data_IF_858842452332
#
_entry.id   IF_858842452332
#
_cell.length_a   1.000
_cell.length_b   1.000
_cell.length_c   1.000
_cell.angle_alpha   90.00
_cell.angle_beta   90.00
_cell.angle_gamma   90.00
#
_symmetry.space_group_name_H-M   'P 1'
#
loop_
_entity.id
_entity.type
_entity.pdbx_description
1 polymer ?
#
# COMPACT_ATOMS: atom_id res chain seq x y z
N UNK A 1 13.37 14.62 -45.42
CA UNK A 1 13.92 13.88 -45.10
C UNK A 1 14.54 14.19 -43.46
N UNK A 2 13.67 14.08 -42.24
CA UNK A 2 13.88 14.42 -40.89
C UNK A 2 15.36 13.86 -40.41
N UNK A 3 16.02 14.95 -39.72
CA UNK A 3 17.30 14.77 -39.32
C UNK A 3 16.68 13.64 -37.91
N UNK A 4 17.42 12.53 -37.78
CA UNK A 4 17.33 11.88 -36.18
C UNK A 4 18.34 12.41 -35.82
N UNK A 5 18.09 13.69 -35.21
CA UNK A 5 19.65 13.78 -34.14
C UNK A 5 20.08 12.73 -32.92
N UNK A 6 20.64 12.02 -33.43
CA UNK A 6 21.46 10.90 -32.60
C UNK A 6 21.72 11.25 -31.02
N UNK A 7 20.93 10.83 -30.45
CA UNK A 7 21.72 11.51 -29.13
C UNK A 7 22.91 10.20 -28.58
N UNK A 8 23.77 10.81 -28.23
CA UNK A 8 25.10 10.48 -27.73
C UNK A 8 25.22 10.16 -26.33
N UNK A 9 24.75 11.11 -25.89
CA UNK A 9 24.57 10.65 -24.10
C UNK A 9 23.36 9.73 -23.34
N UNK A 10 23.45 8.60 -22.87
CA UNK A 10 22.73 7.94 -22.94
C UNK A 10 23.08 7.93 -21.54
N UNK A 11 22.73 8.80 -20.77
CA UNK A 11 22.66 8.98 -19.25
C UNK A 11 21.37 9.72 -19.05
N UNK A 12 21.01 8.97 -17.70
CA UNK A 12 19.40 9.40 -17.45
C UNK A 12 19.57 9.74 -15.92
N UNK A 13 19.57 11.33 -15.73
CA UNK A 13 19.74 12.44 -14.05
C UNK A 13 18.48 11.92 -13.72
N UNK A 14 18.54 11.45 -12.42
CA UNK A 14 17.14 10.92 -11.43
C UNK A 14 17.78 11.42 -10.15
N UNK A 15 18.22 12.45 -9.86
CA UNK A 15 18.84 13.30 -8.91
C UNK A 15 17.69 13.07 -7.27
N UNK A 16 16.25 13.18 -7.48
CA UNK A 16 15.56 12.94 -6.59
C UNK A 16 15.00 11.55 -6.20
N UNK A 17 15.47 10.84 -7.25
CA UNK A 17 14.95 9.15 -6.72
C UNK A 17 16.24 8.10 -5.73
N UNK A 18 15.83 7.71 -4.70
CA UNK A 18 16.16 6.91 -4.08
C UNK A 18 17.43 5.81 -4.47
N UNK A 19 18.56 5.77 -4.42
CA UNK A 19 19.65 4.75 -5.25
C UNK A 19 19.17 3.25 -4.85
N UNK A 20 18.73 3.03 -3.70
CA UNK A 20 18.47 1.42 -3.36
C UNK A 20 16.90 1.08 -4.05
N UNK A 21 16.37 2.58 -4.28
CA UNK A 21 14.85 1.96 -4.78
C UNK A 21 15.49 1.58 -6.38
N UNK A 22 15.94 2.57 -6.87
CA UNK A 22 16.71 2.41 -8.36
C UNK A 22 17.03 0.99 -8.52
N UNK A 23 18.01 0.58 -7.51
CA UNK A 23 18.55 -0.81 -8.14
C UNK A 23 17.58 -1.70 -7.81
N UNK A 24 16.76 -1.79 -6.96
CA UNK A 24 15.71 -2.97 -6.93
C UNK A 24 15.06 -2.47 -8.25
N UNK A 25 14.36 -1.58 -8.55
CA UNK A 25 14.03 -1.32 -9.91
C UNK A 25 14.64 -2.19 -10.72
N UNK A 26 15.90 -2.10 -10.96
CA UNK A 26 16.77 -3.01 -11.86
C UNK A 26 16.42 -4.33 -11.64
N UNK A 27 16.73 -4.64 -10.54
CA UNK A 27 16.68 -6.35 -10.29
C UNK A 27 15.26 -6.63 -10.30
N UNK A 28 14.17 -5.76 -10.76
CA UNK A 28 12.94 -6.23 -11.13
C UNK A 28 12.74 -6.20 -12.31
N UNK A 29 12.90 -5.11 -13.69
CA UNK A 29 13.42 -5.21 -15.10
C UNK A 29 14.14 -6.44 -15.57
N UNK A 30 15.40 -6.54 -14.94
CA UNK A 30 15.91 -7.92 -15.46
C UNK A 30 15.98 -9.23 -14.72
N UNK A 31 15.23 -9.42 -13.54
CA UNK A 31 15.26 -10.27 -12.83
C UNK A 31 13.88 -10.81 -12.89
N UNK A 32 12.54 -10.16 -13.05
CA UNK A 32 11.23 -10.21 -12.61
C UNK A 32 11.12 -10.11 -11.23
N UNK A 33 12.29 -10.04 -10.05
CA UNK A 33 11.96 -10.53 -8.63
C UNK A 33 11.82 -8.97 -7.46
N UNK A 34 11.46 -9.68 -6.52
CA UNK A 34 10.94 -8.47 -5.56
C UNK A 34 11.92 -8.29 -4.76
N UNK A 35 12.11 -7.28 -3.83
CA UNK A 35 12.92 -7.36 -2.73
C UNK A 35 12.20 -8.26 -1.58
N UNK A 36 13.29 -9.12 -1.41
CA UNK A 36 13.09 -10.35 -0.55
C UNK A 36 12.19 -10.00 1.28
N UNK A 37 11.21 -10.50 1.72
CA UNK A 37 11.26 -10.59 2.98
C UNK A 37 10.82 -11.57 3.81
N UNK A 38 11.08 -12.26 4.75
CA UNK A 38 12.26 -11.41 5.48
C UNK A 38 13.77 -11.37 5.59
N UNK A 39 14.23 -10.54 5.78
CA UNK A 39 16.06 -10.50 5.79
C UNK A 39 16.58 -10.76 7.08
N UNK A 40 17.51 -10.41 7.11
CA UNK A 40 18.47 -10.16 8.21
C UNK A 40 18.19 -8.72 8.82
N UNK A 41 18.36 -7.98 7.92
CA UNK A 41 18.35 -6.20 8.40
C UNK A 41 16.31 -6.10 8.79
N UNK A 42 15.35 -6.70 7.73
CA UNK A 42 14.11 -6.62 8.19
C UNK A 42 13.20 -7.71 8.57
N UNK A 43 14.11 -8.71 10.05
CA UNK A 43 12.77 -10.01 10.72
C UNK A 43 11.35 -9.92 10.25
N UNK A 44 10.77 -10.57 10.26
CA UNK A 44 9.42 -10.73 10.05
C UNK A 44 8.64 -10.52 11.55
N UNK A 45 8.97 -9.57 11.96
CA UNK A 45 8.15 -8.94 13.21
C UNK A 45 7.19 -7.79 12.94
N UNK A 46 6.65 -6.82 13.69
CA UNK A 46 5.81 -6.20 13.44
C UNK A 46 6.72 -4.92 13.36
N UNK A 47 8.06 -4.69 14.04
CA UNK A 47 9.03 -3.64 13.56
C UNK A 47 9.39 -3.59 12.58
N UNK A 48 9.99 -5.09 12.34
CA UNK A 48 10.68 -5.41 10.83
C UNK A 48 10.17 -4.84 9.85
N UNK A 49 8.45 -5.40 9.73
CA UNK A 49 7.80 -5.11 8.37
C UNK A 49 7.55 -3.43 8.48
N UNK A 50 7.80 -2.85 9.45
CA UNK A 50 7.47 -1.27 9.35
C UNK A 50 8.58 -0.94 8.86
N UNK A 51 9.91 -1.36 9.34
CA UNK A 51 10.59 -0.69 8.59
C UNK A 51 11.04 -1.16 7.04
N UNK A 52 10.52 -2.22 6.92
CA UNK A 52 10.90 -3.09 5.26
C UNK A 52 9.86 -2.22 4.50
N UNK A 53 8.87 -1.44 4.79
CA UNK A 53 7.77 -1.10 3.99
C UNK A 53 8.42 0.72 3.99
N UNK A 54 9.36 1.46 5.40
CA UNK A 54 9.70 2.84 5.05
C UNK A 54 10.79 2.40 4.52
N UNK A 55 11.86 1.52 4.39
CA UNK A 55 13.17 1.50 3.50
C UNK A 55 12.97 1.08 2.42
N UNK A 56 12.13 0.08 2.13
CA UNK A 56 12.30 -0.61 0.87
C UNK A 56 11.01 -0.25 -0.27
N UNK A 57 9.92 -0.59 0.79
CA UNK A 57 8.99 -0.81 -0.08
C UNK A 57 8.29 0.62 -0.87
N UNK A 58 8.04 1.57 0.12
CA UNK A 58 7.50 2.99 -0.41
C UNK A 58 8.79 3.62 -1.40
N UNK A 59 9.62 3.41 -1.43
CA UNK A 59 10.88 4.26 -2.34
C UNK A 59 10.24 3.83 -3.75
N UNK A 60 10.23 2.14 -3.86
CA UNK A 60 9.97 1.39 -4.70
C UNK A 60 8.98 1.73 -5.69
N UNK A 61 7.69 1.79 -4.77
CA UNK A 61 6.63 1.61 -4.87
C UNK A 61 6.32 3.59 -5.84
N UNK A 62 6.82 4.28 -4.95
CA UNK A 62 6.69 5.86 -5.57
C UNK A 62 7.12 5.80 -6.81
N UNK A 63 8.70 5.24 -7.07
CA UNK A 63 9.30 4.83 -7.88
C UNK A 63 8.44 4.18 -9.48
N UNK A 64 7.75 3.43 -8.90
CA UNK A 64 6.80 2.89 -9.68
C UNK A 64 5.76 3.23 -10.32
N UNK A 65 5.32 3.79 -9.26
CA UNK A 65 4.34 4.83 -9.92
C UNK A 65 4.76 6.10 -11.20
N UNK A 66 5.51 6.66 -10.47
CA UNK A 66 6.70 7.95 -11.19
C UNK A 66 6.73 7.44 -12.27
N UNK A 67 7.24 5.88 -12.66
CA UNK A 67 7.36 5.70 -13.89
C UNK A 67 6.41 5.09 -14.89
N UNK A 68 5.08 4.99 -14.47
CA UNK A 68 3.77 4.16 -14.83
C UNK A 68 4.02 2.47 -14.63
N UNK A 69 5.16 2.14 -14.12
CA UNK A 69 4.84 0.72 -14.16
C UNK A 69 3.90 0.24 -13.00
N UNK A 70 2.13 -0.04 -13.84
CA UNK A 70 1.56 -0.32 -13.31
C UNK A 70 2.09 -2.06 -12.68
N UNK A 71 2.39 -3.08 -13.29
CA UNK A 71 3.09 -4.25 -13.12
C UNK A 71 3.20 -4.23 -11.65
N UNK A 72 4.59 -3.68 -11.55
CA UNK A 72 5.39 -3.36 -10.70
C UNK A 72 4.59 -3.06 -9.28
N UNK A 73 3.91 -1.96 -9.60
CA UNK A 73 3.40 -1.23 -8.42
C UNK A 73 2.28 -2.08 -8.33
N UNK A 74 1.69 -2.72 -8.39
CA UNK A 74 0.50 -3.82 -8.03
C UNK A 74 0.65 -4.78 -7.47
N UNK A 75 2.34 -5.58 -8.04
CA UNK A 75 3.03 -6.27 -7.17
C UNK A 75 3.57 -5.96 -5.85
N UNK A 76 3.73 -5.33 -5.65
CA UNK A 76 4.18 -4.32 -4.80
C UNK A 76 3.11 -3.97 -3.56
N UNK A 77 2.04 -3.91 -4.08
CA UNK A 77 0.54 -3.82 -3.29
C UNK A 77 0.26 -4.92 -2.51
N UNK A 78 0.44 -6.12 -3.65
CA UNK A 78 -0.01 -7.60 -3.08
C UNK A 78 1.31 -7.42 -2.08
N UNK A 79 2.20 -7.60 -1.63
CA UNK A 79 3.14 -7.63 -1.23
C UNK A 79 2.94 -6.77 0.55
N UNK A 80 2.38 -5.66 0.19
CA UNK A 80 1.70 -4.72 1.00
C UNK A 80 1.08 -5.65 2.38
N UNK A 81 0.30 -6.13 1.08
CA UNK A 81 -1.00 -6.65 2.01
C UNK A 81 -0.64 -8.19 2.30
N UNK A 82 0.31 -8.85 1.80
CA UNK A 82 0.73 -10.15 2.23
C UNK A 82 1.41 -9.84 3.38
N UNK A 83 2.46 -8.67 3.65
CA UNK A 83 3.30 -8.82 4.60
C UNK A 83 2.23 -8.12 6.27
N UNK A 84 1.38 -7.50 5.64
CA UNK A 84 0.95 -6.65 6.56
C UNK A 84 -0.57 -7.66 7.29
N UNK A 85 -1.14 -8.77 6.44
CA UNK A 85 -1.73 -9.78 7.40
C UNK A 85 -0.81 -10.44 7.95
N UNK A 86 0.37 -11.33 7.79
CA UNK A 86 1.35 -12.20 7.94
C UNK A 86 1.64 -11.52 9.54
N UNK A 87 2.12 -9.73 9.62
CA UNK A 87 2.75 -9.67 10.66
C UNK A 87 1.77 -8.66 11.33
N UNK A 88 0.72 -8.79 11.21
CA UNK A 88 -0.70 -7.57 11.88
C UNK A 88 0.36 -6.32 11.88
N UNK A 89 0.63 -5.77 10.51
CA UNK A 89 1.27 -4.38 10.91
C UNK A 89 0.39 -3.77 9.53
N UNK A 90 0.35 -2.37 9.36
CA UNK A 90 -0.43 -1.48 8.05
C UNK A 90 0.19 -0.25 8.02
N UNK A 91 -0.03 -0.15 6.91
CA UNK A 91 0.72 1.58 6.49
C UNK A 91 0.59 2.37 6.43
N UNK A 92 1.36 3.47 7.26
CA UNK A 92 0.98 4.23 8.22
C UNK A 92 0.14 5.45 7.02
N UNK A 93 -0.42 6.02 7.19
CA UNK A 93 -1.82 6.63 6.62
C UNK A 93 -0.57 8.37 6.35
N UNK A 94 0.22 8.71 7.18
CA UNK A 94 1.00 9.71 7.31
C UNK A 94 2.11 9.03 6.25
N UNK A 95 2.90 8.41 6.07
CA UNK A 95 3.77 7.55 5.36
C UNK A 95 3.54 8.19 3.42
N UNK A 96 2.22 7.46 3.66
CA UNK A 96 1.16 7.18 2.49
C UNK A 96 0.89 8.52 1.27
N UNK A 97 0.72 9.37 2.12
CA UNK A 97 -0.20 10.56 1.64
C UNK A 97 1.36 11.95 1.64
N UNK A 98 2.56 11.47 2.55
CA UNK A 98 3.03 12.25 2.38
C UNK A 98 4.55 11.90 0.72
N UNK A 99 4.40 10.51 0.64
CA UNK A 99 5.36 9.78 0.16
C UNK A 99 4.76 9.61 -1.36
N UNK A 100 3.77 9.84 -1.83
CA UNK A 100 3.00 8.82 -2.57
C UNK A 100 2.33 9.93 -3.75
N UNK A 101 2.01 10.07 -5.05
CA UNK A 101 1.09 11.23 -5.41
C UNK A 101 -0.32 11.14 -5.37
N UNK A 102 -1.33 11.91 -5.28
CA UNK A 102 -2.52 12.08 -5.28
C UNK A 102 -2.98 10.83 -5.78
N UNK A 103 -4.08 9.68 -5.00
CA UNK A 103 -5.12 9.18 -5.67
C UNK A 103 -3.76 7.57 -5.66
N UNK A 104 -2.78 7.47 -5.10
CA UNK A 104 -1.53 6.21 -5.50
C UNK A 104 -3.13 5.41 -4.19
N UNK A 105 -2.88 4.19 -5.21
CA UNK A 105 -3.47 3.24 -4.90
C UNK A 105 -2.65 2.42 -3.31
N UNK A 106 -2.08 2.96 -2.47
CA UNK A 106 -1.64 2.92 -1.20
C UNK A 106 -2.28 4.15 0.30
N UNK A 107 -2.35 5.18 -0.74
CA UNK A 107 -3.44 6.32 -0.28
C UNK A 107 -4.76 5.78 0.07
N UNK A 108 -5.16 4.93 -0.63
CA UNK A 108 -6.57 4.23 -0.76
C UNK A 108 -6.25 3.11 0.23
N UNK A 109 -5.81 2.03 -0.07
CA UNK A 109 -5.32 1.15 1.03
C UNK A 109 -5.13 1.86 2.64
N UNK A 110 -4.48 2.57 2.81
CA UNK A 110 -4.00 3.21 4.44
C UNK A 110 -5.20 3.58 4.53
N UNK A 111 -6.12 4.56 3.96
CA UNK A 111 -7.53 4.71 4.53
C UNK A 111 -8.88 3.72 4.25
N UNK A 112 -8.81 2.47 4.31
CA UNK A 112 -9.03 1.60 4.40
C UNK A 112 -9.39 0.45 5.26
N UNK A 113 -7.62 0.92 6.01
CA UNK A 113 -7.01 -0.21 6.84
C UNK A 113 -7.84 0.72 8.31
N UNK A 114 -7.92 2.40 7.88
CA UNK A 114 -7.82 3.01 8.99
C UNK A 114 -9.78 2.75 9.37
N UNK A 115 -10.32 2.90 8.00
CA UNK A 115 -11.47 2.54 8.39
C UNK A 115 -11.87 1.00 8.91
N UNK A 116 -11.57 0.27 8.93
CA UNK A 116 -11.82 -1.12 9.02
C UNK A 116 -10.99 -1.40 10.45
N UNK A 117 -9.84 -0.40 11.31
CA UNK A 117 -9.84 -0.49 12.37
C UNK A 117 -11.36 -0.01 13.58
N UNK A 118 -11.42 0.78 13.05
CA UNK A 118 -12.42 1.75 13.72
C UNK A 118 -13.50 1.27 13.65
N UNK A 119 -13.92 0.36 12.55
CA UNK A 119 -15.47 -0.73 12.50
C UNK A 119 -15.14 -1.69 13.36
N UNK A 120 -13.67 -2.70 13.24
CA UNK A 120 -13.41 -3.80 13.36
C UNK A 120 -13.27 -4.34 14.80
N UNK A 121 -13.16 -2.88 15.30
CA UNK A 121 -13.32 -3.23 17.03
C UNK A 121 -14.28 -3.60 17.83
N UNK A 122 -14.04 -4.97 18.69
CA UNK A 122 -14.89 -5.45 19.37
C UNK A 122 -15.52 -4.21 20.58
N UNK A 123 -16.61 -3.55 20.88
CA UNK A 123 -16.82 -2.72 21.80
C UNK A 123 -16.32 -3.23 23.20
N UNK A 124 -16.70 -4.20 23.52
CA UNK A 124 -15.69 -5.21 24.82
C UNK A 124 -14.31 -5.33 25.22
N UNK A 125 -13.91 -4.88 23.77
CA UNK A 125 -12.03 -4.93 24.07
C UNK A 125 -11.45 -3.41 23.78
N UNK A 126 -11.93 -2.26 23.54
CA UNK A 126 -11.73 -0.83 23.60
C UNK A 126 -12.10 -0.17 25.01
N UNK A 127 -10.69 0.03 25.25
CA UNK A 127 -10.81 1.25 26.18
C UNK A 127 -11.27 2.34 25.69
N UNK A 128 -12.13 3.70 26.21
CA UNK A 128 -12.50 4.79 25.77
C UNK A 128 -11.33 5.74 25.24
N UNK A 129 -9.96 5.43 26.04
CA UNK A 129 -8.56 5.81 25.38
C UNK A 129 -8.31 5.79 23.93
N UNK A 130 -8.40 4.59 23.46
CA UNK A 130 -8.31 3.90 22.07
C UNK A 130 -8.72 4.52 21.04
N UNK A 131 -10.23 4.60 20.96
CA UNK A 131 -11.24 5.26 20.44
C UNK A 131 -11.05 6.55 20.28
N UNK A 132 -10.55 7.62 21.21
CA UNK A 132 -10.42 8.61 21.66
C UNK A 132 -8.98 9.20 21.15
N UNK A 133 -8.03 8.02 21.06
CA UNK A 133 -6.51 8.23 20.23
C UNK A 133 -6.85 8.55 18.96
N UNK A 134 -7.51 7.46 18.47
CA UNK A 134 -7.58 7.33 16.90
C UNK A 134 -8.11 8.15 16.41
N UNK A 135 -9.46 8.86 16.92
CA UNK A 135 -10.09 9.96 16.22
C UNK A 135 -9.17 11.27 16.51
N UNK A 136 -8.44 11.25 17.81
CA UNK A 136 -7.52 12.20 17.20
C UNK A 136 -6.20 12.18 16.21
N UNK A 137 -5.75 11.47 16.02
CA UNK A 137 -5.00 10.48 14.79
C UNK A 137 -5.64 10.99 13.53
N UNK A 138 -6.69 10.36 13.85
CA UNK A 138 -7.59 11.28 12.14
C UNK A 138 -7.84 12.22 12.05
N UNK A 139 -7.91 13.15 13.09
CA UNK A 139 -8.17 14.72 12.87
C UNK A 139 -7.06 15.35 12.79
N UNK A 140 -5.79 14.94 13.56
CA UNK A 140 -4.84 15.59 13.23
C UNK A 140 -4.22 15.38 11.49
N UNK A 141 -4.18 14.10 11.11
CA UNK A 141 -3.87 13.53 9.53
C UNK A 141 -5.16 14.30 8.68
N UNK A 142 -6.33 14.90 8.58
CA UNK A 142 -6.82 15.84 8.44
C UNK A 142 -6.69 17.24 8.12
N UNK A 143 -5.76 17.49 8.89
CA UNK A 143 -5.49 18.98 9.53
C UNK A 143 -4.07 18.99 8.46
N UNK A 144 -3.71 18.43 8.77
CA UNK A 144 -1.71 17.80 7.92
C UNK A 144 -1.87 17.65 6.50
N UNK A 145 -3.08 16.79 6.02
CA UNK A 145 -3.31 15.90 4.87
C UNK A 145 -4.95 16.42 4.10
N UNK A 146 -5.43 17.59 3.63
CA UNK A 146 -6.90 17.75 3.53
C UNK A 146 -7.45 17.03 2.31
N UNK A 147 -6.32 16.62 2.12
CA UNK A 147 -6.80 14.94 0.93
C UNK A 147 -7.58 13.83 1.14
N UNK A 148 -6.22 13.65 2.54
CA UNK A 148 -7.07 12.79 3.40
C UNK A 148 -8.52 12.62 4.07
N UNK A 149 -8.84 13.73 4.56
CA UNK A 149 -9.94 14.09 4.91
C UNK A 149 -11.30 13.68 3.91
N UNK A 150 -10.66 14.35 2.75
CA UNK A 150 -11.96 14.10 1.72
C UNK A 150 -11.94 12.74 0.89
N UNK A 151 -10.83 11.80 1.28
CA UNK A 151 -11.08 10.34 0.84
C UNK A 151 -11.52 9.31 2.22
N UNK A 152 -11.01 10.06 3.53
CA UNK A 152 -11.91 9.41 4.20
C UNK A 152 -13.33 9.01 4.40
N UNK A 153 -13.85 10.36 3.93
CA UNK A 153 -15.37 10.89 4.09
C UNK A 153 -15.68 10.08 2.84
N UNK A 154 -15.09 9.99 1.70
CA UNK A 154 -15.99 9.75 0.53
C UNK A 154 -15.65 7.96 0.86
N UNK A 155 -15.02 7.27 1.11
CA UNK A 155 -14.40 6.22 1.38
C UNK A 155 -15.33 5.20 2.28
N UNK A 156 -15.97 5.68 3.43
CA UNK A 156 -16.58 5.16 4.43
C UNK A 156 -18.15 6.14 4.18
N UNK A 157 -18.21 6.47 3.01
CA UNK A 157 -20.01 6.98 2.61
C UNK A 157 -20.37 5.89 1.33
N UNK A 158 -19.11 5.55 0.47
CA UNK A 158 -19.09 4.58 -0.45
C UNK A 158 -19.13 3.51 -0.02
N UNK A 159 -18.49 2.67 1.12
CA UNK A 159 -18.67 1.45 1.86
C UNK A 159 -18.93 1.79 2.81
N UNK A 160 -19.96 2.44 3.16
CA UNK A 160 -21.28 2.69 4.39
C UNK A 160 -21.52 1.36 5.00
N UNK A 161 -22.29 0.52 3.59
CA UNK A 161 -23.22 -0.54 3.75
C UNK A 161 -22.15 -1.70 4.67
N UNK A 162 -21.21 -1.84 4.15
CA UNK A 162 -19.85 -2.95 4.12
C UNK A 162 -19.50 -2.65 5.81
N UNK A 163 -19.07 -1.40 6.36
CA UNK A 163 -18.69 -1.13 7.29
C UNK A 163 -19.52 -1.60 9.01
N UNK A 164 -20.55 -1.88 8.24
CA UNK A 164 -22.07 -1.75 9.39
C UNK A 164 -22.72 -3.08 9.39
N UNK A 165 -21.82 -3.93 8.72
CA UNK A 165 -22.71 -5.73 8.46
C UNK A 165 -21.09 -6.68 9.49
N UNK A 166 -21.25 -7.72 9.63
CA UNK A 166 -20.24 -8.33 10.30
C UNK A 166 -20.29 -9.83 8.72
N UNK A 167 -18.83 -9.76 8.65
CA UNK A 167 -17.72 -9.63 9.25
C UNK A 167 -17.40 -7.84 8.32
N UNK A 168 -16.66 -7.07 9.21
CA UNK A 168 -16.21 -6.05 8.75
C UNK A 168 -15.11 -6.05 7.77
N UNK A 169 -15.48 -5.13 6.10
CA UNK A 169 -14.30 -5.89 5.41
C UNK A 169 -12.59 -5.39 5.66
N UNK A 170 -12.00 -5.97 5.15
CA UNK A 170 -10.40 -5.74 5.65
C UNK A 170 -9.54 -5.78 4.22
N UNK A 171 -8.84 -4.53 4.47
CA UNK A 171 -8.06 -3.91 2.84
C UNK A 171 -6.84 -5.55 2.57
N UNK A 172 -6.64 -5.51 3.61
CA UNK A 172 -5.56 -6.54 3.89
C UNK A 172 -6.26 -8.20 3.20
N UNK A 173 -7.06 -8.61 2.92
CA UNK A 173 -7.68 -9.77 2.51
C UNK A 173 -8.05 -9.14 0.69
N UNK A 174 -7.56 -10.21 -0.13
CA UNK A 174 -7.45 -10.25 -1.38
C UNK A 174 -8.73 -10.94 -2.05
N UNK A 175 -9.41 -11.66 -1.23
CA UNK A 175 -10.46 -12.86 -1.47
C UNK A 175 -11.38 -13.29 -0.43
N UNK A 176 -12.64 -13.17 -0.75
CA UNK A 176 -14.10 -13.88 -0.16
C UNK A 176 -14.79 -12.29 0.54
N UNK A 177 -15.65 -12.78 1.43
CA UNK A 177 -16.45 -11.91 2.12
C UNK A 177 -16.31 -10.77 3.07
N UNK A 178 -14.75 -10.35 3.55
CA UNK A 178 -13.86 -9.58 3.59
C UNK A 178 -13.37 -8.44 3.08
N UNK A 179 -13.46 -8.89 1.34
CA UNK A 179 -12.60 -8.21 0.96
C UNK A 179 -12.95 -7.53 0.10
N UNK A 180 -12.07 -6.24 -0.72
CA UNK A 180 -12.11 -5.22 -1.29
C UNK A 180 -12.53 -5.64 -3.03
N UNK A 181 -12.34 -7.18 -3.28
CA UNK A 181 -12.16 -7.36 -4.70
C UNK A 181 -10.46 -7.64 -4.83
N UNK A 182 -10.04 -8.49 -5.56
CA UNK A 182 -9.04 -9.05 -5.66
C UNK A 182 -8.34 -8.34 -6.51
N UNK A 183 -8.57 -7.21 -7.62
CA UNK A 183 -7.75 -6.39 -7.94
C UNK A 183 -8.26 -4.85 -7.80
N UNK A 184 -9.00 -5.22 -6.35
CA UNK A 184 -9.12 -3.61 -6.25
C UNK A 184 -8.14 -2.49 -5.45
N UNK A 185 -6.81 -2.74 -5.09
CA UNK A 185 -5.73 -2.01 -4.85
C UNK A 185 -4.65 -1.83 -6.47
N UNK A 186 -5.49 -1.76 -7.57
CA UNK A 186 -4.73 -2.54 -9.17
C UNK A 186 -5.06 -1.20 -9.61
N UNK A 187 -4.10 -0.94 -10.63
CA UNK A 187 -4.34 -0.20 -11.68
C UNK A 187 -4.21 -0.72 -13.07
N UNK A 188 -5.42 -1.04 -13.83
CA UNK A 188 -5.15 -1.73 -14.80
C UNK A 188 -5.99 -0.51 -16.46
N UNK A 189 -5.08 -0.86 -17.09
CA UNK A 189 -5.71 -0.31 -18.67
C UNK A 189 -7.30 -1.27 -18.93
N UNK A 190 -7.79 -0.57 -19.56
CA UNK A 190 -8.98 -1.04 -20.66
C UNK A 190 -8.69 -2.37 -21.07
N UNK A 191 -8.74 -3.76 -20.71
CA UNK A 191 -8.52 -4.71 -21.52
C UNK A 191 -7.29 -5.66 -20.40
N UNK A 192 -6.49 -4.76 -20.00
CA UNK A 192 -5.03 -5.16 -19.19
C UNK A 192 -5.62 -6.15 -17.98
N UNK A 193 -5.02 -7.11 -18.81
CA UNK A 193 -4.57 -8.68 -17.85
C UNK A 193 -3.77 -8.30 -16.67
N UNK A 194 -4.64 -8.56 -15.00
CA UNK A 194 -4.31 -8.58 -14.07
C UNK A 194 -3.65 -9.49 -13.63
N UNK A 195 -2.15 -9.51 -13.74
CA UNK A 195 -1.34 -10.96 -13.32
C UNK A 195 -1.17 -10.83 -11.70
N UNK A 196 -2.81 -11.57 -11.25
CA UNK A 196 -2.33 -11.69 -9.55
C UNK A 196 -1.75 -12.66 -9.01
N UNK A 197 -0.97 -12.28 -8.25
CA UNK A 197 0.13 -13.50 -7.39
C UNK A 197 -1.18 -14.51 -6.48
N UNK A 198 -1.08 -15.94 -6.05
CA UNK A 198 -1.58 -16.72 -5.80
C UNK A 198 -1.92 -15.79 -3.64
N UNK A 199 -2.95 -15.75 -3.61
CA UNK A 199 -2.50 -15.29 -1.83
C UNK A 199 -2.14 -16.25 -0.90
N UNK A 200 -1.29 -15.78 0.05
CA UNK A 200 -0.52 -16.62 0.44
C UNK A 200 -1.88 -17.17 1.80
N UNK A 201 -2.18 -18.13 1.85
CA UNK A 201 -2.33 -18.64 3.04
C UNK A 201 -2.50 -17.80 4.04
N UNK A 202 -3.16 -17.05 4.90
CA UNK A 202 -2.58 -16.60 6.44
C UNK A 202 -2.34 -18.01 6.91
N UNK A 203 -1.20 -18.06 7.85
CA UNK A 203 -0.62 -19.03 8.96
C UNK A 203 -1.59 -18.75 9.62
N UNK A 204 -2.50 -19.96 9.71
CA UNK A 204 -3.48 -20.36 10.70
C UNK A 204 -2.78 -21.10 11.67
N UNK A 205 -2.26 -19.82 12.83
CA UNK A 205 -1.84 -20.51 13.88
C UNK A 205 -3.02 -20.10 14.84
N UNK A 206 -2.68 -21.69 15.97
CA UNK A 206 -3.97 -21.72 16.58
C UNK A 206 -4.38 -21.19 17.58
#
# INVERSE_FOLDING_TARGET
>A
MGVTKRITETVMYLPEDDADAFDSLIIYIYQNLLPAFPTEKHPATKEGSAKYYEEIIYPLLVLAEKLCLNNLANRLMDLVQDIGMENYTYTSVRTSYCMTPAGSKLQLYSVLMELYQLNSANPENFTETWEAEQVQICAKMACIYPEFAIDFVRLSWVHRARFKKSPVPDAQVRDGVKAFGRCFFHTHHENGVCHLGPEKAASNDP
#
